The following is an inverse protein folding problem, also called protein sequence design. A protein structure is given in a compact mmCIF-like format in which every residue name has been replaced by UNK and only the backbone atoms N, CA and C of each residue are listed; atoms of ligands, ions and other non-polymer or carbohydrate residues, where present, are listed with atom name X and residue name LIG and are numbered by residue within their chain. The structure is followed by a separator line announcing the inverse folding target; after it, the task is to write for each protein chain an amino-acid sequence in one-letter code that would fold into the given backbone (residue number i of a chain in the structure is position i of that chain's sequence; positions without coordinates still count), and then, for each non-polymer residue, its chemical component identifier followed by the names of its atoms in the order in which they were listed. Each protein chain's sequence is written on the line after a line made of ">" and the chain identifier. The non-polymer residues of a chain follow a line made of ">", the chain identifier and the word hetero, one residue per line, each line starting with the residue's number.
data_IF_516717769747
#
_entry.id   IF_516717769747
#
_cell.length_a   1.000
_cell.length_b   1.000
_cell.length_c   1.000
_cell.angle_alpha   90.00
_cell.angle_beta   90.00
_cell.angle_gamma   90.00
#
_symmetry.space_group_name_H-M   'P 1'
#
loop_
_entity.id
_entity.type
_entity.pdbx_description
1 polymer ?
#
# COMPACT_ATOMS: atom_id res chain seq x y z
N UNK A 1 5.25 -4.87 -2.47
CA UNK A 1 4.99 -6.66 -2.60
C UNK A 1 5.78 -6.90 -3.02
N UNK A 2 6.24 -7.09 -4.03
CA UNK A 2 6.97 -8.19 -4.99
C UNK A 2 8.42 -7.92 -4.70
N UNK A 3 9.14 -6.72 -4.62
CA UNK A 3 10.27 -6.44 -4.21
C UNK A 3 10.82 -6.44 -2.86
N UNK A 4 9.91 -6.52 -1.93
CA UNK A 4 10.21 -6.66 -0.31
C UNK A 4 11.09 -7.87 0.11
N UNK A 5 12.34 -7.45 0.75
CA UNK A 5 13.52 -8.29 0.95
C UNK A 5 13.94 -9.05 -0.04
N UNK A 6 13.71 -8.67 -1.45
CA UNK A 6 14.23 -9.25 -2.79
C UNK A 6 15.29 -8.68 -3.20
N UNK A 7 15.74 -7.35 -2.39
CA UNK A 7 16.77 -6.24 -2.91
C UNK A 7 16.85 -5.09 -1.77
N UNK A 8 18.60 -4.81 -1.71
CA UNK A 8 19.56 -4.10 -1.30
C UNK A 8 19.27 -2.86 -1.19
N UNK A 9 17.66 -2.67 -1.26
CA UNK A 9 17.39 -0.63 -1.33
C UNK A 9 16.33 -0.31 -1.09
N UNK A 10 15.81 0.84 -0.69
CA UNK A 10 14.79 1.45 -0.27
C UNK A 10 13.77 1.51 -1.32
N UNK A 11 12.38 1.58 -0.80
CA UNK A 11 11.42 1.59 -1.62
C UNK A 11 10.84 2.62 -1.38
N UNK A 12 10.28 3.67 -2.17
CA UNK A 12 9.75 4.91 -2.23
C UNK A 12 8.11 4.28 -2.93
N UNK A 13 7.08 3.98 -2.41
CA UNK A 13 5.49 3.93 -3.39
C UNK A 13 5.23 5.15 -3.82
N UNK A 14 4.67 5.30 -4.48
CA UNK A 14 3.91 6.79 -5.61
C UNK A 14 2.70 6.47 -6.29
N UNK A 15 2.21 7.27 -6.71
CA UNK A 15 0.67 7.31 -7.55
C UNK A 15 -0.16 6.50 -6.54
N UNK A 16 -0.97 7.74 -6.48
CA UNK A 16 -3.32 6.89 -6.03
C UNK A 16 -3.40 6.99 -4.68
N UNK A 17 -2.04 7.62 -3.71
CA UNK A 17 -2.02 7.55 -2.35
C UNK A 17 -3.39 9.56 -1.66
N UNK A 18 -4.27 8.88 -1.20
CA UNK A 18 -4.78 10.24 -0.88
C UNK A 18 -4.93 9.81 0.47
N UNK A 19 -5.24 9.30 1.37
CA UNK A 19 -5.49 8.69 2.71
C UNK A 19 -4.36 8.13 3.67
N UNK A 20 -4.47 8.08 4.84
CA UNK A 20 -3.74 7.10 5.38
C UNK A 20 -3.64 5.69 5.36
N UNK A 21 -4.87 5.55 5.23
CA UNK A 21 -5.05 3.76 4.79
C UNK A 21 -4.65 3.60 3.57
N UNK A 22 -4.34 4.57 2.11
CA UNK A 22 -3.30 4.03 1.16
C UNK A 22 -2.25 4.29 1.55
N UNK A 23 -1.57 4.73 2.25
CA UNK A 23 -0.31 4.73 2.63
C UNK A 23 0.36 2.99 3.55
N UNK A 24 -0.49 3.36 4.69
CA UNK A 24 -0.80 1.84 5.26
C UNK A 24 -0.57 1.00 4.36
N UNK A 25 -1.50 0.84 3.98
CA UNK A 25 -0.78 -0.46 2.59
C UNK A 25 0.28 -0.26 1.63
N UNK A 26 0.97 0.40 1.35
CA UNK A 26 1.70 0.51 0.38
C UNK A 26 2.74 0.17 1.64
N UNK A 27 3.25 0.26 2.71
CA UNK A 27 4.22 0.04 4.20
C UNK A 27 3.96 -1.29 4.21
N UNK A 28 2.29 -2.34 4.39
CA UNK A 28 2.21 -3.46 4.50
C UNK A 28 2.73 -4.42 3.34
N UNK A 29 2.60 -3.68 2.16
CA UNK A 29 2.71 -4.36 0.87
C UNK A 29 4.90 -4.15 0.86
N UNK A 30 5.32 -3.49 1.68
CA UNK A 30 6.67 -3.17 1.77
C UNK A 30 7.73 -2.63 1.24
N UNK A 31 6.78 -0.99 0.94
CA UNK A 31 7.57 0.37 0.93
C UNK A 31 8.28 0.82 2.35
N UNK A 32 9.46 1.11 2.06
CA UNK A 32 9.66 2.30 3.12
C UNK A 32 9.16 3.66 3.64
N UNK A 33 9.06 4.67 1.90
CA UNK A 33 8.03 5.43 1.93
C UNK A 33 7.28 5.48 0.84
N UNK A 34 5.99 6.53 1.65
CA UNK A 34 4.95 7.17 0.60
C UNK A 34 5.41 8.25 0.06
N UNK A 35 5.10 8.72 -1.14
CA UNK A 35 5.39 10.17 -2.12
C UNK A 35 3.66 10.43 -2.19
N UNK A 36 3.35 11.70 -1.61
CA UNK A 36 2.19 12.15 -1.85
C UNK A 36 2.16 13.33 -2.68
N UNK A 37 1.12 13.45 -3.65
CA UNK A 37 1.67 14.83 -4.45
C UNK A 37 0.15 16.15 -4.48
N UNK A 38 -0.84 14.99 -5.46
CA UNK A 38 -1.90 15.36 -5.80
C UNK A 38 -3.06 15.55 -4.64
N UNK A 39 -3.16 14.89 -3.89
CA UNK A 39 -3.70 15.04 -1.97
C UNK A 39 -3.23 16.28 -1.56
N UNK A 40 -2.53 16.73 -1.92
CA UNK A 40 -1.82 17.66 -1.07
C UNK A 40 -2.35 19.37 -1.77
N UNK A 41 -1.97 18.87 -3.19
CA UNK A 41 -2.86 19.96 -4.01
C UNK A 41 -4.53 20.32 -3.84
N UNK A 42 -5.19 19.19 -3.28
CA UNK A 42 -6.51 19.41 -3.83
C UNK A 42 -6.71 19.42 -2.04
N UNK A 43 -6.51 19.03 -1.13
CA UNK A 43 -7.04 19.48 0.28
C UNK A 43 -5.99 20.03 1.03
N UNK A 44 -4.88 20.76 0.70
CA UNK A 44 -3.72 21.52 1.20
C UNK A 44 -2.84 20.84 2.37
N UNK A 45 -1.74 21.66 2.96
CA UNK A 45 -0.72 21.03 3.29
C UNK A 45 -1.22 20.04 4.84
N UNK A 46 -2.82 20.32 4.85
CA UNK A 46 -3.17 19.77 6.40
C UNK A 46 -3.64 18.39 6.53
N UNK A 47 -3.78 18.12 5.22
CA UNK A 47 -3.91 16.74 4.54
C UNK A 47 -2.92 16.03 5.46
N UNK A 48 -1.41 16.50 4.80
CA UNK A 48 -0.44 15.50 6.05
C UNK A 48 -0.69 15.55 7.09
N UNK A 49 -1.11 16.17 8.11
CA UNK A 49 -1.82 15.94 9.35
C UNK A 49 -2.86 14.83 9.56
N UNK A 50 -3.55 14.97 8.72
CA UNK A 50 -5.16 13.85 8.72
C UNK A 50 -4.64 12.71 8.40
N UNK A 51 -3.61 12.66 7.27
CA UNK A 51 -2.99 11.34 7.02
C UNK A 51 -1.80 10.73 7.99
N UNK A 52 -1.38 11.47 8.69
CA UNK A 52 -0.54 10.72 10.12
C UNK A 52 -1.46 10.60 11.14
N UNK A 53 -2.19 11.25 11.42
CA UNK A 53 -3.37 10.81 12.46
C UNK A 53 -3.80 9.52 12.21
N UNK A 54 -4.53 9.77 11.18
CA UNK A 54 -5.00 8.05 10.31
C UNK A 54 -4.42 7.17 10.45
N UNK A 55 -3.14 7.44 10.01
CA UNK A 55 -2.12 6.16 10.65
C UNK A 55 -1.70 5.70 11.80
N UNK A 56 -1.73 6.21 12.45
CA UNK A 56 -1.62 6.70 14.32
C UNK A 56 -2.90 5.90 14.51
N UNK A 57 -3.79 6.43 14.92
CA UNK A 57 -5.25 5.40 15.16
C UNK A 57 -5.13 4.27 14.59
N UNK A 58 -4.71 3.51 13.15
CA UNK A 58 -4.82 2.37 12.66
C UNK A 58 -3.79 1.24 13.43
N UNK A 59 -2.41 1.76 13.59
CA UNK A 59 -1.31 1.26 14.23
C UNK A 59 -1.90 1.03 15.43
N UNK A 60 -2.54 2.28 16.44
CA UNK A 60 -2.82 1.59 17.30
C UNK A 60 -4.36 0.60 17.98
N UNK A 61 -5.24 0.53 16.86
CA UNK A 61 -6.05 -0.32 16.59
C UNK A 61 -5.12 -1.84 16.57
N UNK A 62 -4.20 -1.89 15.61
CA UNK A 62 -3.76 -3.26 15.43
C UNK A 62 -2.31 -3.21 16.24
N UNK A 63 -2.49 -2.75 17.08
CA UNK A 63 -1.35 -3.16 17.95
C UNK A 63 0.28 -2.82 17.77
N UNK A 64 0.27 -1.80 16.66
CA UNK A 64 1.44 -1.78 16.35
C UNK A 64 2.34 -0.50 16.97
N UNK A 65 3.75 -0.94 17.07
CA UNK A 65 4.44 0.60 18.10
C UNK A 65 5.10 1.70 17.26
N UNK A 66 5.52 0.64 16.27
CA UNK A 66 6.75 0.98 14.90
C UNK A 66 6.12 0.69 13.56
N UNK A 67 6.87 1.20 12.59
CA UNK A 67 5.81 1.33 11.00
C UNK A 67 7.01 -0.26 10.86
N UNK A 68 8.65 -0.66 11.34
CA UNK A 68 8.88 -2.01 10.68
C UNK A 68 8.40 -3.33 11.40
N UNK A 69 7.28 -2.98 12.48
CA UNK A 69 6.39 -4.03 12.75
C UNK A 69 5.32 -4.49 11.98
N UNK A 70 5.25 -3.97 10.88
CA UNK A 70 4.06 -4.23 10.10
C UNK A 70 4.57 -4.12 8.21
N UNK A 71 5.83 -3.26 8.84
CA UNK A 71 6.47 -3.41 6.79
C UNK A 71 6.60 -4.57 6.19
N UNK A 72 6.11 -4.90 4.87
CA UNK A 72 5.94 -6.10 4.24
C UNK A 72 5.02 -7.18 4.93
N UNK A 73 4.23 -7.28 5.73
CA UNK A 73 3.34 -8.51 6.46
C UNK A 73 2.34 -9.45 5.11
N UNK A 74 2.37 -8.05 4.02
CA UNK A 74 1.49 -8.67 2.95
C UNK A 74 2.39 -8.41 1.90
N UNK A 75 3.61 -8.67 1.89
CA UNK A 75 4.53 -8.96 0.91
C UNK A 75 4.44 -10.45 -0.04
N UNK A 76 5.11 -10.55 -0.91
CA UNK A 76 5.04 -11.85 -1.27
C UNK A 76 6.17 -13.12 -0.78
N UNK A 77 6.95 -12.58 -0.12
CA UNK A 77 8.17 -12.99 0.84
C UNK A 77 7.15 -13.59 2.44
N UNK A 78 6.18 -13.14 2.56
CA UNK A 78 5.74 -13.61 3.76
C UNK A 78 4.59 -13.92 3.60
N UNK A 79 3.98 -14.45 2.36
CA UNK A 79 2.93 -15.36 2.23
C UNK A 79 3.02 -17.11 2.32
N UNK A 80 2.83 -18.10 2.68
CA UNK A 80 3.13 -18.91 2.98
C UNK A 80 2.88 -19.79 1.47
N UNK A 81 1.73 -19.57 0.80
CA UNK A 81 1.72 -20.32 -0.21
C UNK A 81 2.09 -19.18 -1.81
N UNK A 82 2.99 -19.04 -1.98
CA UNK A 82 3.48 -18.15 -3.76
C UNK A 82 2.56 -18.29 -4.75
N UNK A 83 1.96 -19.35 -4.74
CA UNK A 83 0.69 -19.71 -5.88
C UNK A 83 -0.41 -18.80 -5.59
N UNK A 84 -0.55 -18.61 -3.96
CA UNK A 84 -2.17 -17.99 -3.70
C UNK A 84 -1.77 -16.68 -4.09
N UNK A 85 -0.74 -15.77 -4.25
CA UNK A 85 -0.24 -14.63 -4.10
C UNK A 85 -0.77 -14.08 -5.54
N UNK A 86 -0.29 -15.17 -6.44
CA UNK A 86 -0.17 -15.05 -8.23
C UNK A 86 -1.12 -15.54 -8.77
N UNK A 87 -1.79 -16.20 -7.94
CA UNK A 87 -3.73 -16.50 -8.44
C UNK A 87 -4.96 -15.86 -7.69
N UNK A 88 -4.91 -15.09 -6.86
CA UNK A 88 -5.62 -14.30 -6.18
C UNK A 88 -5.48 -13.03 -7.15
N UNK A 89 -4.74 -12.62 -7.54
CA UNK A 89 -4.26 -10.93 -8.96
C UNK A 89 -5.24 -11.50 -9.60
N UNK A 90 -4.67 -12.97 -10.44
CA UNK A 90 -4.98 -13.63 -11.86
C UNK A 90 -6.94 -13.76 -11.59
N UNK A 91 -7.44 -14.22 -10.24
CA UNK A 91 -9.08 -14.63 -10.38
C UNK A 91 -9.41 -13.22 -9.98
N UNK A 92 -8.93 -11.95 -9.47
CA UNK A 92 -9.31 -10.94 -9.01
C UNK A 92 -9.73 -10.26 -10.62
N UNK A 93 -8.60 -10.42 -11.53
CA UNK A 93 -8.69 -10.02 -13.11
C UNK A 93 -10.44 -10.60 -14.26
N UNK A 94 -9.91 -12.12 -13.37
CA UNK A 94 -11.03 -12.78 -14.15
C UNK A 94 -12.76 -12.64 -13.77
N UNK A 95 -12.69 -12.30 -12.56
CA UNK A 95 -14.04 -12.01 -11.64
C UNK A 95 -14.58 -10.63 -12.20
N UNK A 96 -13.46 -9.55 -11.96
CA UNK A 96 -13.65 -8.38 -12.04
C UNK A 96 -13.68 -7.85 -12.86
N UNK A 97 -12.84 -8.01 -14.32
CA UNK A 97 -12.45 -7.71 -15.30
C UNK A 97 -13.00 -6.50 -16.09
N UNK A 98 -14.29 -6.02 -15.76
CA UNK A 98 -14.72 -4.71 -16.55
C UNK A 98 -14.72 -3.57 -15.38
N UNK A 99 -14.61 -3.84 -14.13
CA UNK A 99 -14.52 -3.30 -13.28
C UNK A 99 -13.53 -2.36 -12.76
N UNK A 100 -11.98 -3.69 -12.95
CA UNK A 100 -10.60 -2.84 -12.82
C UNK A 100 -10.01 -2.68 -14.07
N UNK A 101 -10.80 -2.57 -15.65
CA UNK A 101 -10.05 -2.01 -16.48
C UNK A 101 -10.83 -0.43 -16.68
N UNK A 102 -11.75 -0.28 -16.23
CA UNK A 102 -12.38 0.93 -16.01
C UNK A 102 -11.59 1.86 -14.75
N UNK A 103 -11.42 1.73 -13.54
CA UNK A 103 -10.44 1.93 -12.32
C UNK A 103 -9.14 2.04 -12.68
N UNK A 104 -8.54 0.95 -13.43
CA UNK A 104 -7.70 1.55 -13.61
C UNK A 104 -7.15 1.48 -15.93
N UNK A 105 -7.49 1.88 -15.98
CA UNK A 105 -7.62 2.29 -17.46
C UNK A 105 -6.35 1.63 -17.82
N UNK A 106 -5.78 0.50 -19.35
CA UNK A 106 -4.61 0.52 -19.60
C UNK A 106 -4.36 1.28 -21.20
N UNK A 107 -3.71 2.54 -20.84
CA UNK A 107 -3.16 3.43 -22.00
C UNK A 107 -2.45 2.33 -22.68
#
# INVERSE_FOLDING_TARGET
>A
GLLYGELNADICASRGIFTGDDAIKMILAGANAVQIVSTVYKHGPEQITKMLEDMEIWMANNQYENMDDFRGKLSRKNIDDPFAYRRAQYVDILMKSNEIFKKYPMK
#
